data_IF_285788270391
#
_entry.id   IF_285788270391
#
_cell.length_a   1.000
_cell.length_b   1.000
_cell.length_c   1.000
_cell.angle_alpha   90.00
_cell.angle_beta   90.00
_cell.angle_gamma   90.00
#
_symmetry.space_group_name_H-M   'P 1'
#
loop_
_entity.id
_entity.type
_entity.pdbx_description
1 polymer ?
#
# COMPACT_ATOMS: atom_id res chain seq x y z
N UNK A 1 -2.92 13.12 17.00
CA UNK A 1 -3.00 12.16 17.84
C UNK A 1 -3.90 10.82 17.57
N UNK A 2 -3.40 9.78 17.00
CA UNK A 2 -4.76 8.93 16.10
C UNK A 2 -5.87 8.40 17.70
N UNK A 3 -7.12 8.33 17.03
CA UNK A 3 -7.85 8.02 17.90
C UNK A 3 -8.48 6.89 17.55
N UNK A 4 -8.45 6.14 17.08
CA UNK A 4 -8.85 4.92 16.34
C UNK A 4 -7.93 3.75 16.85
N UNK A 5 -8.40 2.45 17.22
CA UNK A 5 -7.93 1.45 17.40
C UNK A 5 -7.06 0.55 16.95
N UNK A 6 -5.42 0.50 17.79
CA UNK A 6 -4.20 0.37 17.46
C UNK A 6 -4.20 -1.38 16.86
N UNK A 7 -3.59 -1.99 16.01
CA UNK A 7 -3.85 -2.93 16.04
C UNK A 7 -1.90 -3.69 16.60
N UNK A 8 -3.18 -4.49 17.25
CA UNK A 8 -1.93 -5.02 18.41
C UNK A 8 -1.42 -6.22 17.73
N UNK A 9 -1.77 -7.23 16.83
CA UNK A 9 -1.41 -8.06 16.51
C UNK A 9 -1.66 -8.79 14.68
N UNK A 10 -1.13 -8.97 14.04
CA UNK A 10 -1.12 -9.23 12.61
C UNK A 10 -1.98 -10.12 12.12
N UNK A 11 -2.89 -10.58 13.20
CA UNK A 11 -4.06 -11.77 13.16
C UNK A 11 -5.50 -10.89 13.02
N UNK A 12 -5.34 -9.11 13.64
CA UNK A 12 -6.42 -8.90 13.36
C UNK A 12 -6.07 -7.77 12.40
N UNK A 13 -5.49 -7.68 11.32
CA UNK A 13 -5.45 -6.91 10.42
C UNK A 13 -6.70 -6.85 9.56
N UNK A 14 -7.41 -7.90 9.10
CA UNK A 14 -8.52 -7.92 8.33
C UNK A 14 -9.88 -6.86 9.08
N UNK A 15 -9.84 -7.34 10.37
CA UNK A 15 -10.68 -6.48 10.93
C UNK A 15 -10.37 -5.14 11.24
N UNK A 16 -8.76 -4.37 11.49
CA UNK A 16 -8.46 -3.27 11.66
C UNK A 16 -8.27 -2.64 10.62
N UNK A 17 -7.52 -2.99 9.16
CA UNK A 17 -7.80 -2.28 8.05
C UNK A 17 -8.74 -0.86 7.73
N UNK A 18 -9.91 -2.07 7.30
CA UNK A 18 -11.29 -0.80 7.37
C UNK A 18 -11.29 0.28 8.28
N UNK A 19 -11.32 -0.06 9.52
CA UNK A 19 -11.04 1.10 10.55
C UNK A 19 -10.39 1.92 10.54
N UNK A 20 -9.29 1.85 10.22
CA UNK A 20 -7.67 2.41 9.69
C UNK A 20 -7.94 3.35 8.64
N UNK A 21 -8.53 3.12 7.82
CA UNK A 21 -8.10 3.86 6.54
C UNK A 21 -9.89 4.34 6.56
N UNK A 22 -10.85 4.14 7.46
CA UNK A 22 -12.28 4.78 7.33
C UNK A 22 -11.92 6.05 8.56
N UNK A 23 -10.70 5.70 9.04
CA UNK A 23 -10.37 7.00 9.80
C UNK A 23 -9.33 7.96 9.38
N UNK A 24 -8.92 7.90 8.39
CA UNK A 24 -7.76 8.81 7.29
C UNK A 24 -8.88 9.31 6.26
N UNK A 25 -8.40 10.70 5.57
CA UNK A 25 -9.03 11.07 4.34
C UNK A 25 -8.77 10.50 3.59
N UNK A 26 -9.25 10.84 2.24
CA UNK A 26 -8.66 10.22 0.79
C UNK A 26 -7.74 10.17 0.73
N UNK A 27 -6.97 11.38 0.74
CA UNK A 27 -5.78 11.71 0.28
C UNK A 27 -5.07 10.97 0.47
N UNK A 28 -4.91 10.84 2.32
CA UNK A 28 -4.20 9.57 3.16
C UNK A 28 -4.39 8.41 2.56
N UNK A 29 -5.27 8.31 2.15
CA UNK A 29 -5.78 6.49 2.19
C UNK A 29 -4.95 6.61 0.67
N UNK A 30 -4.76 6.91 0.35
CA UNK A 30 -4.26 7.37 -1.58
C UNK A 30 -2.70 6.89 -1.10
N UNK A 31 -2.15 7.50 -0.50
CA UNK A 31 -0.15 6.96 0.30
C UNK A 31 -0.38 5.49 0.45
N UNK A 32 -1.30 4.77 0.77
CA UNK A 32 -1.03 3.55 1.02
C UNK A 32 -1.20 2.29 0.30
N UNK A 33 -2.47 3.21 -0.72
CA UNK A 33 -2.71 2.16 -1.43
C UNK A 33 -2.42 2.25 -3.14
N UNK A 34 -2.18 3.82 -3.50
CA UNK A 34 -1.28 3.70 -4.74
C UNK A 34 0.24 3.72 -5.08
N UNK A 35 0.51 3.19 -5.38
CA UNK A 35 2.10 3.07 -5.84
C UNK A 35 2.94 4.32 -6.37
N UNK A 36 3.59 4.91 -5.90
CA UNK A 36 4.42 6.75 -6.88
C UNK A 36 2.49 7.74 -6.49
N UNK A 37 2.15 7.68 -5.62
CA UNK A 37 1.02 8.49 -5.39
C UNK A 37 1.08 10.30 -5.65
N UNK A 38 0.65 10.26 -6.68
CA UNK A 38 0.84 12.17 -6.99
C UNK A 38 -0.58 12.94 -6.24
N UNK A 39 -0.66 13.81 -5.13
CA UNK A 39 -1.44 14.29 -4.84
C UNK A 39 -1.94 15.35 -6.10
N UNK A 40 -2.55 15.48 -6.77
CA UNK A 40 -3.23 16.64 -7.87
C UNK A 40 -3.25 17.92 -7.51
N UNK A 41 -3.72 18.01 -6.30
CA UNK A 41 -4.23 19.44 -5.25
C UNK A 41 -2.80 19.94 -5.13
N UNK A 42 -2.10 18.91 -4.72
CA UNK A 42 -1.15 19.65 -3.67
C UNK A 42 -0.58 20.96 -4.11
N UNK A 43 -0.98 22.05 -5.57
CA UNK A 43 -0.56 22.93 -5.91
C UNK A 43 -1.63 24.06 -5.00
N UNK A 44 -2.40 23.59 -5.06
CA UNK A 44 -3.98 24.77 -4.49
C UNK A 44 -3.40 24.36 -2.92
N UNK A 45 -2.66 23.86 -1.80
CA UNK A 45 -2.65 23.70 -0.69
C UNK A 45 -1.32 25.15 -0.45
N UNK A 46 -0.72 25.72 -1.53
CA UNK A 46 0.03 26.91 -1.74
C UNK A 46 -0.90 27.87 -1.80
N UNK A 47 -0.95 28.75 -0.27
CA UNK A 47 -1.61 29.55 -0.27
C UNK A 47 -1.83 31.15 -0.86
N UNK A 48 -2.06 31.74 -0.79
CA UNK A 48 -1.96 32.71 -1.78
C UNK A 48 -0.93 33.81 -1.13
N UNK A 49 -0.64 33.75 -0.19
CA UNK A 49 0.22 34.78 0.72
C UNK A 49 1.69 34.20 0.12
N UNK A 50 1.98 32.56 0.08
CA UNK A 50 3.30 31.82 -0.21
C UNK A 50 3.36 31.88 -1.45
N UNK A 51 2.34 31.92 -2.17
CA UNK A 51 2.62 32.06 -3.59
C UNK A 51 3.02 34.00 -3.55
N UNK A 52 2.64 34.94 -3.41
CA UNK A 52 3.01 35.85 -3.06
C UNK A 52 4.41 36.20 -2.83
N UNK A 53 5.04 35.23 -1.90
CA UNK A 53 6.32 35.22 -1.72
C UNK A 53 7.05 34.78 -2.84
N UNK A 54 7.06 33.89 -3.21
CA UNK A 54 7.57 32.76 -4.10
C UNK A 54 7.70 34.12 -5.24
N UNK A 55 6.61 34.34 -5.68
CA UNK A 55 6.75 35.80 -7.14
C UNK A 55 7.59 36.98 -6.53
N UNK A 56 7.53 37.83 -5.46
CA UNK A 56 8.13 38.80 -5.13
C UNK A 56 9.69 38.28 -4.82
N UNK A 57 10.11 36.95 -4.48
CA UNK A 57 11.57 36.34 -4.26
C UNK A 57 11.86 36.57 -5.92
N UNK A 58 11.41 35.78 -6.73
CA UNK A 58 11.71 35.55 -7.74
C UNK A 58 11.61 36.91 -8.70
N UNK A 59 11.11 38.06 -8.71
CA UNK A 59 11.11 39.00 -9.42
C UNK A 59 12.29 39.70 -8.63
N UNK A 60 12.65 39.86 -7.58
CA UNK A 60 14.15 40.20 -7.15
C UNK A 60 15.19 39.82 -7.47
N UNK A 61 14.98 38.06 -7.95
CA UNK A 61 15.89 37.35 -8.31
C UNK A 61 16.50 37.62 -9.66
N UNK A 62 15.71 38.41 -10.82
CA UNK A 62 16.30 38.65 -11.92
C UNK A 62 15.86 39.87 -12.37
N UNK A 63 17.17 40.07 -12.70
CA UNK A 63 17.36 41.72 -12.72
C UNK A 63 16.48 42.75 -13.56
N UNK A 64 16.46 43.28 -13.74
CA UNK A 64 15.62 44.67 -14.81
C UNK A 64 16.48 44.81 -16.11
N UNK A 65 15.84 45.27 -16.62
CA UNK A 65 15.92 45.39 -18.25
C UNK A 65 16.53 47.00 -18.33
N UNK A 66 18.16 47.13 -18.77
CA UNK A 66 18.54 48.08 -18.45
C UNK A 66 18.27 49.69 -19.31
N UNK A 67 17.92 50.54 -19.14
CA UNK A 67 17.55 51.90 -19.30
C UNK A 67 18.29 52.45 -20.91
N UNK A 68 19.64 51.75 -21.13
CA UNK A 68 19.94 52.47 -21.97
C UNK A 68 20.23 51.78 -23.50
N UNK A 69 19.37 50.78 -23.59
CA UNK A 69 18.61 49.96 -24.85
C UNK A 69 17.75 50.92 -25.73
N UNK A 70 18.04 50.21 -27.00
CA UNK A 70 17.24 51.17 -28.20
C UNK A 70 15.68 49.70 -27.94
N UNK A 71 14.52 50.88 -28.68
CA UNK A 71 13.51 50.13 -28.16
C UNK A 71 13.24 48.84 -28.31
N UNK A 72 13.27 48.34 -30.06
CA UNK A 72 13.51 47.23 -30.05
C UNK A 72 14.63 46.33 -29.85
N UNK A 73 15.47 46.26 -28.71
CA UNK A 73 16.43 45.34 -28.15
C UNK A 73 15.79 45.80 -26.36
N UNK A 74 15.25 46.76 -25.73
CA UNK A 74 14.18 46.40 -25.00
C UNK A 74 13.00 45.90 -24.98
N UNK A 75 12.21 45.55 -25.99
CA UNK A 75 11.22 45.05 -26.26
C UNK A 75 11.27 42.87 -26.13
N UNK A 76 12.57 43.21 -26.85
CA UNK A 76 13.07 41.86 -26.75
C UNK A 76 13.87 41.30 -25.41
N UNK A 77 13.88 42.41 -24.78
CA UNK A 77 15.00 41.92 -23.45
C UNK A 77 13.63 41.86 -22.38
N UNK A 78 12.64 42.58 -22.25
CA UNK A 78 11.15 42.38 -21.69
C UNK A 78 10.61 41.18 -21.84
N UNK A 79 10.65 40.86 -22.89
CA UNK A 79 10.37 39.29 -23.76
C UNK A 79 10.90 38.18 -23.11
N UNK A 80 12.14 38.31 -23.06
CA UNK A 80 13.33 37.26 -22.65
C UNK A 80 13.50 37.57 -21.12
N UNK A 81 13.38 38.74 -20.38
CA UNK A 81 12.64 38.98 -18.67
C UNK A 81 11.81 38.05 -18.36
N UNK A 82 10.92 38.47 -18.85
CA UNK A 82 9.34 37.59 -18.73
C UNK A 82 9.38 36.43 -18.79
N UNK A 83 9.99 35.44 -19.90
CA UNK A 83 10.02 34.25 -19.99
C UNK A 83 11.07 33.31 -18.77
N UNK A 84 12.29 34.39 -18.62
CA UNK A 84 12.95 33.92 -16.78
C UNK A 84 12.36 33.46 -16.17
N UNK A 85 11.55 35.03 -15.88
CA UNK A 85 10.63 35.36 -14.33
C UNK A 85 9.66 34.07 -14.29
N UNK A 86 9.13 33.62 -15.30
CA UNK A 86 7.65 32.32 -15.70
C UNK A 86 8.43 31.63 -15.49
N UNK A 87 9.84 30.95 -15.87
CA UNK A 87 10.27 29.52 -16.13
C UNK A 87 11.29 29.81 -14.34
N UNK A 88 11.21 30.26 -13.61
CA UNK A 88 12.35 30.26 -12.22
C UNK A 88 10.79 30.20 -11.04
N UNK A 89 9.37 30.90 -11.56
CA UNK A 89 8.33 30.76 -10.82
C UNK A 89 7.93 29.58 -10.71
N UNK A 90 7.85 28.98 -12.34
CA UNK A 90 7.39 27.41 -12.28
C UNK A 90 8.28 26.68 -11.64
N UNK A 91 9.69 26.61 -11.20
CA UNK A 91 10.74 25.99 -10.28
C UNK A 91 10.20 25.58 -9.20
N UNK A 92 10.10 27.20 -8.28
CA UNK A 92 10.01 27.96 -7.08
C UNK A 92 8.62 26.55 -6.72
N UNK A 93 7.83 27.05 -7.70
CA UNK A 93 6.24 26.74 -7.30
C UNK A 93 6.62 24.80 -7.30
N UNK A 94 7.42 24.08 -8.17
CA UNK A 94 7.71 22.62 -8.18
C UNK A 94 8.41 22.11 -6.84
N UNK A 95 9.87 22.86 -6.55
CA UNK A 95 10.27 23.26 -5.30
C UNK A 95 8.99 22.90 -3.80
N UNK A 96 8.32 23.79 -3.75
CA UNK A 96 7.26 24.34 -2.85
C UNK A 96 6.79 22.81 -2.48
N UNK A 97 5.96 22.62 -3.97
CA UNK A 97 5.09 21.30 -3.66
C UNK A 97 6.12 20.22 -3.22
N UNK A 98 7.19 19.47 -3.98
CA UNK A 98 7.94 18.75 -3.09
C UNK A 98 8.17 18.52 -1.73
N UNK A 99 8.11 19.94 -1.54
CA UNK A 99 8.40 20.07 0.39
C UNK A 99 7.49 19.38 0.61
N UNK A 100 6.00 20.38 0.31
CA UNK A 100 4.64 20.07 1.09
C UNK A 100 4.44 18.47 0.90
N UNK A 101 5.26 17.54 -0.29
CA UNK A 101 4.93 16.02 -0.73
C UNK A 101 5.80 15.69 0.63
N UNK A 102 7.02 15.73 0.59
CA UNK A 102 7.75 15.50 1.53
C UNK A 102 7.12 15.11 3.21
N UNK A 103 6.77 15.99 3.56
CA UNK A 103 5.69 16.14 4.94
C UNK A 103 4.52 15.79 5.03
N UNK A 104 4.10 15.42 4.04
CA UNK A 104 2.74 14.38 4.10
C UNK A 104 2.81 13.32 3.66
N UNK A 105 3.97 12.95 3.09
CA UNK A 105 4.39 11.46 2.67
C UNK A 105 5.06 11.09 4.43
N UNK A 106 5.88 11.94 5.31
CA UNK A 106 6.15 11.88 6.41
C UNK A 106 5.00 11.41 7.49
N UNK A 107 4.42 11.99 7.56
CA UNK A 107 2.79 12.24 8.21
C UNK A 107 2.20 11.51 8.07
N UNK A 108 2.25 10.43 6.81
CA UNK A 108 1.57 8.94 6.78
C UNK A 108 2.10 8.15 7.08
N UNK A 109 3.64 7.69 6.93
CA UNK A 109 4.08 7.28 7.62
C UNK A 109 3.98 7.09 9.21
N UNK A 110 4.23 7.97 9.90
CA UNK A 110 3.75 8.60 11.43
C UNK A 110 2.55 8.17 11.91
N UNK A 111 1.56 8.54 11.15
CA UNK A 111 0.34 7.72 11.34
C UNK A 111 0.29 6.90 11.37
N UNK A 112 0.55 5.72 10.27
CA UNK A 112 0.49 4.60 10.17
C UNK A 112 1.43 3.74 11.25
N UNK A 113 2.87 4.29 11.94
CA UNK A 113 3.54 3.52 13.05
C UNK A 113 2.66 4.08 14.18
N UNK A 114 1.72 5.40 14.17
CA UNK A 114 1.18 5.61 15.48
C UNK A 114 0.14 4.40 15.48
N UNK A 115 -0.77 4.54 14.33
CA UNK A 115 -1.67 3.11 14.76
C UNK A 115 -1.10 1.89 14.69
N UNK A 116 -0.39 1.47 14.64
CA UNK A 116 0.60 0.02 15.24
C UNK A 116 1.17 -0.23 16.65
N UNK A 117 1.43 -1.35 16.89
CA UNK A 117 2.15 -1.77 18.02
C UNK A 117 3.50 -1.19 17.90
N UNK A 118 4.84 -0.90 18.97
CA UNK A 118 5.86 -1.17 18.70
C UNK A 118 6.48 -2.25 18.82
N UNK A 119 6.29 -3.61 18.18
CA UNK A 119 6.54 -4.47 18.38
C UNK A 119 6.23 -4.81 16.92
N UNK A 120 5.04 -4.46 16.81
CA UNK A 120 4.88 -4.86 15.03
C UNK A 120 5.77 -3.85 14.16
N UNK A 121 6.35 -2.77 14.58
CA UNK A 121 6.81 -1.92 13.61
C UNK A 121 8.25 -2.37 12.65
N UNK A 122 8.88 -3.48 13.52
CA UNK A 122 10.14 -4.10 12.87
C UNK A 122 9.58 -4.53 11.21
N UNK A 123 8.19 -5.09 11.45
CA UNK A 123 7.49 -5.15 9.50
C UNK A 123 7.42 -4.59 8.83
N UNK A 124 7.16 -3.10 9.13
CA UNK A 124 7.03 -1.85 8.65
C UNK A 124 8.27 -0.82 7.96
N UNK A 125 9.63 -0.83 8.94
CA UNK A 125 10.88 -0.40 9.07
C UNK A 125 11.94 -0.89 8.04
N UNK A 126 12.74 -0.47 7.53
CA UNK A 126 13.18 0.92 7.97
C UNK A 126 12.25 2.19 6.61
N UNK A 127 11.83 1.70 5.66
CA UNK A 127 11.01 2.11 4.75
C UNK A 127 10.33 3.52 5.18
N UNK A 128 10.89 4.26 4.61
CA UNK A 128 9.80 5.80 4.13
C UNK A 128 9.39 6.27 3.33
N UNK A 129 8.46 5.19 3.01
CA UNK A 129 7.27 4.99 1.33
C UNK A 129 6.24 4.38 2.29
N UNK A 130 4.84 5.31 2.54
CA UNK A 130 3.82 4.68 3.57
C UNK A 130 3.23 3.51 2.28
N UNK A 131 3.07 3.49 0.95
CA UNK A 131 2.87 2.58 0.46
C UNK A 131 3.65 1.32 0.69
N UNK A 132 4.92 1.20 0.33
CA UNK A 132 5.96 0.18 1.11
C UNK A 132 5.61 -0.35 2.32
N UNK A 133 5.43 0.90 3.11
CA UNK A 133 5.41 0.33 4.77
C UNK A 133 3.79 -0.56 4.66
N UNK A 134 3.15 -0.19 4.32
CA UNK A 134 1.38 -0.70 3.83
C UNK A 134 1.59 -2.18 3.41
N UNK A 135 2.27 -2.15 2.71
CA UNK A 135 2.60 -3.74 1.92
C UNK A 135 3.64 -4.67 2.40
N UNK A 136 4.40 -4.14 3.25
CA UNK A 136 5.00 -5.40 4.12
C UNK A 136 4.13 -5.90 5.58
N UNK A 137 3.52 -4.80 5.96
CA UNK A 137 2.49 -5.07 7.20
C UNK A 137 1.88 -6.04 6.13
N UNK A 138 0.62 -6.04 5.50
CA UNK A 138 -0.07 -6.62 4.59
C UNK A 138 0.69 -7.71 4.47
N UNK A 139 1.25 -8.11 3.58
CA UNK A 139 2.35 -9.38 3.14
C UNK A 139 2.73 -10.17 4.84
N UNK A 140 3.72 -9.26 6.05
CA UNK A 140 3.88 -10.33 7.23
C UNK A 140 2.21 -10.69 8.26
N UNK A 141 1.21 -10.22 7.80
CA UNK A 141 0.02 -10.59 7.87
C UNK A 141 -0.72 -12.01 7.45
N UNK A 142 0.04 -11.69 6.06
CA UNK A 142 0.01 -13.34 5.35
C UNK A 142 0.63 -14.27 5.32
N UNK A 143 1.69 -13.85 5.62
CA UNK A 143 2.62 -14.63 6.16
C UNK A 143 2.97 -15.82 7.79
N UNK A 144 1.89 -15.35 8.12
CA UNK A 144 1.80 -15.89 9.97
C UNK A 144 1.14 -17.50 9.34
N UNK A 145 2.71 -18.22 9.73
CA UNK A 145 2.52 -19.29 9.64
C UNK A 145 1.98 -19.98 11.03
N UNK A 146 1.41 -19.28 12.03
CA UNK A 146 0.55 -19.92 12.97
C UNK A 146 -0.69 -20.35 12.93
N UNK A 147 -1.23 -19.56 11.84
CA UNK A 147 -2.53 -19.76 10.93
C UNK A 147 -2.52 -20.80 10.28
N UNK A 148 -1.32 -21.18 9.65
CA UNK A 148 -1.33 -22.04 8.54
C UNK A 148 -1.34 -23.44 8.82
N UNK A 149 -0.70 -23.68 10.20
CA UNK A 149 -0.05 -24.83 11.14
C UNK A 149 -1.47 -25.05 11.72
N UNK A 150 -2.26 -24.26 12.09
CA UNK A 150 -3.54 -24.86 12.77
C UNK A 150 -4.53 -25.15 11.28
N UNK A 151 -4.65 -24.67 10.23
CA UNK A 151 -5.33 -24.90 8.91
C UNK A 151 -4.83 -25.75 8.47
N UNK A 152 -3.16 -26.54 8.64
CA UNK A 152 -2.38 -27.67 8.02
C UNK A 152 -3.05 -28.77 8.81
N UNK A 153 -3.29 -28.53 10.04
CA UNK A 153 -3.29 -29.69 11.11
C UNK A 153 -4.99 -30.22 11.27
N UNK A 154 -5.56 -29.65 10.98
CA UNK A 154 -7.16 -29.91 10.18
C UNK A 154 -7.34 -30.29 9.02
N UNK A 155 -6.56 -30.36 7.89
CA UNK A 155 -6.22 -30.86 6.89
C UNK A 155 -5.64 -32.36 7.14
N UNK A 156 -4.55 -32.05 7.78
CA UNK A 156 -3.71 -33.14 8.14
C UNK A 156 -5.00 -34.40 9.21
N UNK A 157 -5.53 -34.14 10.08
CA UNK A 157 -6.78 -34.29 10.80
C UNK A 157 -7.71 -35.15 9.85
N UNK A 158 -8.25 -34.80 8.54
CA UNK A 158 -9.32 -35.02 7.90
C UNK A 158 -8.93 -36.70 7.11
N UNK A 159 -9.76 -37.10 8.19
CA UNK A 159 -9.80 -38.77 6.97
C UNK A 159 -11.05 -38.99 6.36
N UNK A 160 -11.43 -39.75 5.89
CA UNK A 160 -12.37 -40.30 5.13
C UNK A 160 -12.35 -42.04 5.82
N UNK A 161 -13.65 -41.88 6.68
CA UNK A 161 -14.01 -43.18 7.33
C UNK A 161 -14.62 -44.01 6.58
N UNK A 162 -14.42 -45.32 5.84
CA UNK A 162 -14.97 -46.56 5.08
C UNK A 162 -15.48 -47.41 5.52
N UNK A 163 -15.22 -47.49 7.03
CA UNK A 163 -16.08 -48.47 7.81
C UNK A 163 -16.55 -48.32 9.03
N UNK A 164 -17.85 -49.02 9.33
CA UNK A 164 -18.51 -49.34 10.28
C UNK A 164 -18.16 -49.43 11.57
N UNK A 165 -18.87 -48.04 12.83
CA UNK A 165 -19.77 -47.29 12.77
C UNK A 165 -19.62 -46.20 11.98
N UNK A 166 -18.64 -45.73 12.38
CA UNK A 166 -18.19 -44.08 11.90
C UNK A 166 -18.39 -44.13 10.28
N UNK A 167 -19.05 -44.99 9.17
CA UNK A 167 -19.01 -44.76 8.14
C UNK A 167 -19.55 -43.32 7.24
N UNK A 168 -18.72 -42.71 6.48
CA UNK A 168 -19.36 -41.63 6.00
C UNK A 168 -19.74 -41.15 4.43
N UNK A 169 -20.41 -40.98 4.06
CA UNK A 169 -21.25 -41.24 2.65
C UNK A 169 -20.25 -40.25 1.64
N UNK A 170 -19.07 -40.99 0.88
CA UNK A 170 -18.40 -40.56 -0.01
C UNK A 170 -18.86 -38.36 -0.25
N UNK A 171 -20.08 -38.54 -0.91
CA UNK A 171 -20.32 -36.80 -1.05
C UNK A 171 -20.47 -35.61 -0.17
N UNK A 172 -20.42 -36.41 1.31
CA UNK A 172 -20.12 -35.62 2.77
C UNK A 172 -19.47 -35.59 3.23
N UNK A 173 -18.03 -36.26 2.68
CA UNK A 173 -16.71 -36.78 2.99
C UNK A 173 -15.88 -35.31 2.16
N UNK A 174 -16.08 -35.33 0.43
CA UNK A 174 -15.97 -34.03 -0.35
C UNK A 174 -15.90 -32.68 -0.23
N UNK A 175 -17.10 -32.80 0.81
CA UNK A 175 -17.66 -31.31 1.06
C UNK A 175 -17.17 -30.92 2.30
N UNK A 176 -17.11 -31.61 3.07
CA UNK A 176 -16.13 -31.43 4.54
C UNK A 176 -14.61 -31.24 4.22
N UNK A 177 -13.98 -32.17 3.37
CA UNK A 177 -12.93 -32.24 3.15
C UNK A 177 -12.84 -30.54 2.21
N UNK A 178 -13.13 -30.21 1.42
CA UNK A 178 -12.93 -29.17 0.01
C UNK A 178 -13.40 -27.97 1.17
N UNK A 179 -14.39 -27.75 2.00
CA UNK A 179 -14.62 -27.26 3.18
C UNK A 179 -13.13 -26.73 3.91
N UNK A 180 -12.20 -27.49 3.86
CA UNK A 180 -11.41 -27.48 5.17
C UNK A 180 -9.86 -27.11 4.36
N UNK A 181 -9.30 -27.90 2.80
CA UNK A 181 -8.43 -27.35 2.34
C UNK A 181 -8.70 -26.23 1.42
N UNK A 182 -9.69 -26.15 0.89
CA UNK A 182 -9.91 -24.26 0.13
C UNK A 182 -9.22 -23.46 0.72
N UNK A 183 -9.87 -22.81 2.45
CA UNK A 183 -9.51 -22.12 2.71
C UNK A 183 -7.77 -22.55 2.89
N UNK A 184 -6.87 -23.65 3.25
CA UNK A 184 -5.76 -23.75 3.89
C UNK A 184 -4.95 -23.37 2.13
N UNK A 185 -5.48 -23.54 1.17
CA UNK A 185 -4.65 -23.86 -0.06
C UNK A 185 -4.43 -22.34 -0.69
N UNK A 186 -5.73 -21.83 -0.47
CA UNK A 186 -5.91 -20.04 -0.64
C UNK A 186 -4.69 -19.53 0.11
N UNK A 187 -4.68 -19.83 1.45
CA UNK A 187 -3.70 -19.29 2.10
C UNK A 187 -2.44 -19.41 1.77
N UNK A 188 -2.26 -20.93 1.68
CA UNK A 188 -0.36 -21.08 1.55
C UNK A 188 -0.28 -20.39 -0.30
N UNK A 189 -1.15 -20.24 -1.18
CA UNK A 189 -1.06 -19.96 -2.56
C UNK A 189 -0.84 -18.51 -2.68
N UNK A 190 -1.50 -17.97 -1.39
CA UNK A 190 -1.37 -16.03 -1.85
C UNK A 190 0.36 -15.63 -2.61
N UNK A 191 -0.15 -15.29 -3.62
CA UNK A 191 0.94 -14.44 -4.27
C UNK A 191 1.34 -13.17 -3.68
N UNK A 192 2.30 -12.71 -3.70
CA UNK A 192 2.64 -11.44 -3.67
C UNK A 192 2.05 -10.95 -4.30
N UNK A 193 2.18 -8.98 -4.06
CA UNK A 193 1.20 -8.09 -5.42
C UNK A 193 2.44 -7.82 -6.04
N UNK A 194 1.42 -7.75 -7.19
CA UNK A 194 2.17 -8.04 -8.91
C UNK A 194 2.58 -8.99 -9.61
N UNK A 195 2.33 -10.10 -9.20
CA UNK A 195 1.95 -11.15 -10.09
C UNK A 195 1.41 -11.47 -10.19
N UNK A 196 0.96 -11.74 -11.86
CA UNK A 196 0.07 -12.50 -12.25
C UNK A 196 0.27 -14.08 -12.63
N UNK A 197 0.03 -14.86 -11.77
CA UNK A 197 -0.13 -16.80 -11.57
C UNK A 197 -1.47 -17.23 -11.90
N UNK A 198 -1.95 -16.78 -12.24
CA UNK A 198 -3.67 -16.98 -11.78
C UNK A 198 -3.80 -18.50 -12.53
N UNK A 199 -3.36 -18.94 -13.94
CA UNK A 199 -3.39 -20.22 -14.50
C UNK A 199 -2.51 -21.27 -13.76
N UNK A 200 -1.23 -20.56 -13.05
CA UNK A 200 -0.02 -21.70 -12.39
C UNK A 200 -0.63 -21.86 -11.03
N UNK A 201 -1.06 -20.97 -10.13
CA UNK A 201 -2.12 -20.85 -9.28
C UNK A 201 -3.33 -22.08 -8.63
N UNK A 202 -4.15 -22.20 -9.83
CA UNK A 202 -5.05 -23.19 -10.56
C UNK A 202 -4.54 -24.53 -10.55
N UNK A 203 -3.79 -24.79 -10.99
CA UNK A 203 -3.17 -26.22 -11.66
C UNK A 203 -2.44 -26.70 -10.46
N UNK A 204 -1.77 -25.75 -9.71
CA UNK A 204 -0.94 -26.16 -8.13
C UNK A 204 -2.10 -26.55 -7.26
N UNK A 205 -3.17 -25.65 -7.16
CA UNK A 205 -4.10 -25.78 -6.07
C UNK A 205 -5.01 -27.49 -6.27
N UNK A 206 -4.76 -27.72 -7.59
CA UNK A 206 -5.91 -29.07 -8.38
C UNK A 206 -4.39 -30.30 -7.43
N UNK A 207 -3.14 -29.95 -8.20
CA UNK A 207 -2.63 -31.07 -7.60
C UNK A 207 -2.50 -31.21 -6.47
N UNK A 208 -2.47 -30.20 -5.61
CA UNK A 208 -2.39 -30.19 -3.97
C UNK A 208 -3.37 -30.87 -3.13
N UNK A 209 -4.89 -30.78 -3.79
CA UNK A 209 -5.97 -31.03 -3.34
C UNK A 209 -5.41 -32.76 -4.14
N UNK A 210 -5.44 -33.09 -5.07
CA UNK A 210 -4.88 -34.57 -5.14
C UNK A 210 -4.37 -35.76 -4.40
N UNK A 211 -3.02 -34.32 -3.99
CA UNK A 211 -1.78 -35.23 -3.15
C UNK A 211 -2.97 -35.08 -1.55
N UNK A 212 -3.42 -33.98 -1.31
CA UNK A 212 -3.85 -34.01 0.37
C UNK A 212 -5.50 -34.83 0.29
N UNK A 213 -6.05 -35.06 -0.77
CA UNK A 213 -7.02 -36.30 -0.74
C UNK A 213 -6.34 -37.94 -0.49
N UNK A 214 -5.61 -38.20 -1.53
CA UNK A 214 -4.89 -39.45 -1.30
C UNK A 214 -3.87 -39.25 0.00
N UNK A 215 -3.82 -38.93 0.47
CA UNK A 215 -3.77 -38.45 2.29
C UNK A 215 -4.91 -38.67 3.02
N UNK A 216 -6.16 -38.06 2.62
CA UNK A 216 -6.88 -38.36 3.67
C UNK A 216 -7.79 -39.95 2.98
N UNK A 217 -7.84 -40.10 2.20
CA UNK A 217 -8.33 -41.60 1.75
C UNK A 217 -6.93 -42.83 1.90
N UNK A 218 -6.15 -42.28 2.16
CA UNK A 218 -5.05 -43.90 2.71
C UNK A 218 -5.34 -44.15 3.78
N UNK A 219 -4.47 -45.63 3.68
CA UNK A 219 -4.67 -46.47 5.41
C UNK A 219 -4.07 -45.90 6.14
N UNK A 220 -4.60 -45.74 7.57
CA UNK A 220 -4.32 -45.33 8.57
C UNK A 220 -3.10 -46.49 9.26
#
# INVERSE_FOLDING_TARGET
MFTAPRLNRLDELSTWQPAFLAATDAAMTAYYLRPNYEDATIVDSIGPARLHVLQTTVNAAVPEVPDDLTPAQRDGAEIMRKRHLDAQLKDAIASECGAIRSQKVQLACEHLLSAIVPSLHHHVAPTTDPYRMWQRLTAAASSDVSALTVAYAKVTDTRFQAKRPSYEAPGTFFQRFDAVVDPFLEQLLTPPADVDVAAYRAALTAKLKCVLLAHATGPA
#
